data_IF_674017199245
#
_entry.id   IF_674017199245
#
_cell.length_a   1.000
_cell.length_b   1.000
_cell.length_c   1.000
_cell.angle_alpha   90.00
_cell.angle_beta   90.00
_cell.angle_gamma   90.00
#
_symmetry.space_group_name_H-M   'P 1'
#
loop_
_entity.id
_entity.type
_entity.pdbx_description
1 polymer ?
#
# COMPACT_ATOMS: atom_id res chain seq x y z
N UNK A 1 21.52 -23.50 8.51
CA UNK A 1 20.93 -23.24 9.85
C UNK A 1 19.20 -23.41 9.35
N UNK A 2 18.56 -23.98 9.33
CA UNK A 2 17.10 -23.89 9.03
C UNK A 2 16.46 -22.67 10.01
N UNK A 3 15.55 -21.90 8.79
CA UNK A 3 14.72 -20.78 9.49
C UNK A 3 13.20 -21.91 10.04
N UNK A 4 13.05 -21.60 11.43
CA UNK A 4 11.78 -21.73 12.23
C UNK A 4 10.58 -20.84 11.34
N UNK A 5 9.57 -21.02 11.25
CA UNK A 5 8.31 -20.67 10.73
C UNK A 5 7.13 -20.72 11.95
N UNK A 6 7.25 -19.93 13.06
CA UNK A 6 6.39 -20.63 14.30
C UNK A 6 5.20 -19.94 14.52
N UNK A 7 4.24 -20.30 14.47
CA UNK A 7 2.88 -19.17 15.43
C UNK A 7 3.77 -18.50 16.32
N UNK A 8 2.97 -16.91 16.34
CA UNK A 8 2.90 -16.26 17.06
C UNK A 8 3.23 -16.37 19.18
N UNK A 9 2.55 -17.57 19.17
CA UNK A 9 2.08 -18.23 20.44
C UNK A 9 3.89 -19.02 20.65
N UNK A 10 4.48 -19.11 19.80
CA UNK A 10 5.68 -20.15 20.23
C UNK A 10 6.63 -19.40 19.84
N UNK A 11 6.38 -18.23 19.35
CA UNK A 11 7.82 -17.46 19.22
C UNK A 11 8.44 -16.98 20.17
N UNK A 12 7.45 -16.81 21.50
CA UNK A 12 7.53 -15.70 22.77
C UNK A 12 8.47 -16.95 23.60
N UNK A 13 8.78 -18.14 23.48
CA UNK A 13 9.14 -19.12 24.56
C UNK A 13 10.73 -19.97 23.44
N UNK A 14 10.86 -19.13 22.24
CA UNK A 14 12.85 -19.20 21.77
C UNK A 14 13.76 -18.19 21.88
N UNK A 15 14.74 -18.21 21.89
CA UNK A 15 15.88 -17.35 21.62
C UNK A 15 16.05 -17.54 20.02
N UNK A 16 15.82 -15.95 20.22
CA UNK A 16 16.19 -15.85 18.53
C UNK A 16 16.29 -14.88 18.14
N UNK A 17 17.60 -14.32 17.15
CA UNK A 17 18.46 -12.94 16.97
C UNK A 17 17.69 -12.49 16.52
N UNK A 18 16.74 -12.69 14.95
CA UNK A 18 15.96 -12.14 14.42
C UNK A 18 14.93 -12.06 14.39
N UNK A 19 14.12 -11.40 14.31
CA UNK A 19 12.31 -11.66 14.23
C UNK A 19 12.08 -11.02 12.98
N UNK A 20 10.97 -11.43 11.68
CA UNK A 20 10.21 -11.18 10.75
C UNK A 20 9.00 -10.84 10.89
N UNK A 21 8.46 -9.77 11.10
CA UNK A 21 6.98 -9.88 11.49
C UNK A 21 6.09 -9.48 9.64
N UNK A 22 4.95 -9.70 9.94
CA UNK A 22 4.00 -9.43 8.46
C UNK A 22 3.77 -7.64 8.39
N UNK A 23 3.54 -7.92 7.22
CA UNK A 23 3.66 -6.16 6.55
C UNK A 23 1.77 -5.97 7.75
N UNK A 24 0.77 -6.51 7.17
CA UNK A 24 -0.68 -5.95 7.71
C UNK A 24 -0.61 -5.72 9.01
N UNK A 25 0.10 -6.69 10.40
CA UNK A 25 0.21 -6.80 11.41
C UNK A 25 1.19 -6.34 12.49
N UNK A 26 2.57 -5.86 11.73
CA UNK A 26 3.34 -5.49 12.70
C UNK A 26 3.13 -4.51 14.25
N UNK A 27 2.59 -3.50 13.62
CA UNK A 27 2.47 -2.52 14.94
C UNK A 27 1.34 -3.53 15.93
N UNK A 28 0.31 -4.23 15.83
CA UNK A 28 -0.25 -4.94 16.68
C UNK A 28 0.72 -5.94 17.23
N UNK A 29 1.63 -6.71 16.56
CA UNK A 29 2.27 -7.76 17.38
C UNK A 29 3.12 -7.00 18.30
N UNK A 30 4.15 -5.46 17.60
CA UNK A 30 5.26 -4.86 18.44
C UNK A 30 4.27 -4.39 19.73
N UNK A 31 2.90 -4.07 20.10
CA UNK A 31 2.21 -4.11 21.35
C UNK A 31 1.99 -4.87 21.69
N UNK A 32 1.98 -5.58 21.05
CA UNK A 32 1.59 -7.20 22.26
C UNK A 32 2.63 -7.50 22.89
N UNK A 33 4.09 -7.46 22.49
CA UNK A 33 4.82 -8.52 22.58
C UNK A 33 6.39 -8.04 22.59
N UNK A 34 6.29 -6.40 22.69
CA UNK A 34 7.51 -5.66 22.89
C UNK A 34 8.34 -5.80 23.96
N UNK A 35 7.37 -6.09 25.00
CA UNK A 35 8.19 -6.66 26.75
C UNK A 35 8.84 -8.02 26.62
N UNK A 36 8.77 -8.28 25.57
CA UNK A 36 9.52 -10.04 25.35
C UNK A 36 10.82 -9.55 24.54
N UNK A 37 11.24 -8.99 23.72
CA UNK A 37 12.32 -8.75 23.41
C UNK A 37 13.42 -8.38 24.01
N UNK A 38 14.71 -9.28 23.89
CA UNK A 38 15.87 -9.20 24.53
C UNK A 38 16.43 -8.08 23.81
N UNK A 39 17.74 -7.30 24.25
CA UNK A 39 18.48 -6.67 23.72
C UNK A 39 19.36 -7.17 22.86
N UNK A 40 19.93 -6.87 21.74
CA UNK A 40 20.32 -7.13 20.61
C UNK A 40 19.65 -7.90 20.26
N UNK A 41 18.32 -8.34 20.06
CA UNK A 41 17.56 -8.47 18.73
C UNK A 41 17.30 -7.29 17.82
N UNK A 42 17.04 -8.20 16.93
CA UNK A 42 16.77 -7.57 15.45
C UNK A 42 14.99 -7.77 14.82
N UNK A 43 14.48 -6.73 14.80
CA UNK A 43 12.99 -6.66 14.62
C UNK A 43 12.57 -6.23 13.38
N UNK A 44 12.33 -7.12 12.54
CA UNK A 44 12.32 -6.70 11.09
C UNK A 44 10.28 -6.41 10.91
N UNK A 45 10.25 -5.33 10.05
CA UNK A 45 8.35 -5.09 10.23
C UNK A 45 8.53 -4.11 9.24
N UNK A 46 7.06 -2.98 9.38
CA UNK A 46 6.95 -2.11 8.97
C UNK A 46 6.07 -0.84 9.95
N UNK A 47 5.99 0.33 9.70
CA UNK A 47 4.97 1.24 10.13
C UNK A 47 4.97 1.14 11.73
N UNK A 48 6.23 0.69 11.85
CA UNK A 48 6.69 0.61 13.59
C UNK A 48 5.58 1.73 14.25
N UNK A 49 5.43 1.54 15.57
CA UNK A 49 4.83 2.91 16.37
C UNK A 49 5.60 3.49 16.91
N UNK A 50 5.86 4.78 17.20
CA UNK A 50 6.58 5.50 17.55
C UNK A 50 7.53 5.26 18.70
N UNK A 51 6.15 5.30 19.58
CA UNK A 51 6.31 5.23 20.95
C UNK A 51 7.16 3.74 21.51
N UNK A 52 6.83 3.03 20.45
CA UNK A 52 7.57 1.55 21.01
C UNK A 52 8.67 1.03 20.45
N UNK A 53 9.39 2.45 19.51
CA UNK A 53 10.68 2.47 18.75
C UNK A 53 11.54 2.86 19.99
N UNK A 54 10.81 3.92 20.57
CA UNK A 54 11.38 4.80 21.93
C UNK A 54 11.83 3.71 23.27
N UNK A 55 10.93 3.54 23.11
CA UNK A 55 11.32 1.92 24.48
C UNK A 55 12.09 1.47 24.12
N UNK A 56 12.02 0.96 22.68
CA UNK A 56 12.64 -0.49 22.47
C UNK A 56 14.53 0.09 22.33
N UNK A 57 14.39 1.21 21.25
CA UNK A 57 16.00 1.40 21.45
C UNK A 57 16.61 1.66 22.85
N UNK A 58 15.53 2.43 24.00
CA UNK A 58 16.39 1.98 25.34
C UNK A 58 16.47 0.17 25.89
N UNK A 59 15.74 -0.19 24.92
CA UNK A 59 16.26 -1.69 26.32
C UNK A 59 17.41 -2.37 24.75
N UNK A 60 17.38 -1.53 23.65
CA UNK A 60 18.76 -2.26 23.05
C UNK A 60 18.36 -3.38 21.50
N UNK A 61 16.88 -3.20 21.50
CA UNK A 61 16.29 -3.94 20.17
C UNK A 61 16.27 -3.18 19.39
N UNK A 62 16.97 -3.18 17.99
CA UNK A 62 17.12 -2.98 16.48
C UNK A 62 15.65 -3.17 16.12
N UNK A 63 14.46 -2.11 15.75
CA UNK A 63 13.99 -2.29 14.74
C UNK A 63 14.46 -2.24 13.11
N UNK A 64 13.79 -2.79 12.28
CA UNK A 64 14.38 -2.57 10.78
C UNK A 64 12.81 -2.38 9.90
N UNK A 65 12.14 -1.05 9.89
CA UNK A 65 11.61 -0.68 8.43
C UNK A 65 11.93 -1.19 7.12
N UNK A 66 11.30 -2.42 7.35
CA UNK A 66 12.20 -3.20 5.42
C UNK A 66 11.09 -2.04 4.19
N UNK A 67 10.19 -1.56 4.64
CA UNK A 67 9.14 -0.26 4.04
C UNK A 67 9.59 0.79 3.85
N UNK A 68 11.00 1.45 4.61
CA UNK A 68 11.90 2.38 4.53
C UNK A 68 13.28 1.87 3.34
N UNK A 69 13.51 0.42 2.83
CA UNK A 69 14.18 0.25 2.23
C UNK A 69 13.68 0.84 0.66
N UNK A 70 14.26 1.21 -0.32
CA UNK A 70 13.85 1.59 -1.32
C UNK A 70 13.41 0.66 -2.58
N UNK A 71 14.53 -0.05 -2.55
CA UNK A 71 14.17 -1.44 -3.23
C UNK A 71 13.23 -2.80 -3.06
N UNK A 72 12.94 -2.94 -1.59
CA UNK A 72 11.72 -3.49 -0.84
C UNK A 72 10.49 -2.94 -1.06
N UNK A 73 10.68 -1.50 -0.75
CA UNK A 73 8.99 -0.88 -0.90
C UNK A 73 8.17 -0.86 -2.74
N UNK A 74 9.19 -0.75 -3.84
CA UNK A 74 9.06 -0.71 -5.28
C UNK A 74 8.58 -2.14 -5.62
N UNK A 75 9.36 -3.20 -5.04
CA UNK A 75 8.93 -4.55 -5.52
C UNK A 75 7.80 -4.70 -4.60
N UNK A 76 7.13 -4.52 -3.65
CA UNK A 76 6.09 -4.45 -2.90
C UNK A 76 4.92 -3.97 -4.07
N UNK A 77 4.71 -2.71 -3.94
CA UNK A 77 4.55 -1.79 -5.15
C UNK A 77 3.86 -2.36 -6.08
N UNK A 78 4.74 -3.25 -6.81
CA UNK A 78 4.46 -4.48 -8.20
C UNK A 78 3.45 -5.45 -7.82
N UNK A 79 3.59 -6.07 -6.48
CA UNK A 79 2.65 -7.17 -6.02
C UNK A 79 1.55 -6.67 -5.80
N UNK A 80 1.90 -5.83 -4.97
CA UNK A 80 0.39 -5.01 -4.36
C UNK A 80 -0.36 -4.97 -5.76
N UNK A 81 0.18 -4.49 -6.86
CA UNK A 81 -0.78 -3.37 -8.27
C UNK A 81 -1.10 -4.97 -8.69
N UNK A 82 -0.27 -5.94 -9.07
CA UNK A 82 -0.79 -7.59 -9.39
C UNK A 82 -1.73 -7.53 -8.80
N UNK A 83 -2.15 -7.98 -7.24
CA UNK A 83 -3.10 -8.57 -6.60
C UNK A 83 -4.51 -7.42 -6.54
N UNK A 84 -4.39 -6.07 -6.76
CA UNK A 84 -5.52 -5.05 -6.95
C UNK A 84 -6.06 -5.28 -7.97
N UNK A 85 -5.30 -5.66 -8.92
CA UNK A 85 -5.77 -6.34 -10.60
C UNK A 85 -6.50 -7.51 -10.54
N UNK A 86 -5.98 -8.27 -10.29
CA UNK A 86 -6.36 -9.87 -10.00
C UNK A 86 -7.99 -9.46 -8.81
N UNK A 87 -8.00 -8.79 -7.67
CA UNK A 87 -8.79 -8.76 -7.38
C UNK A 87 -9.84 -7.82 -7.86
N UNK A 88 -9.76 -6.68 -8.60
CA UNK A 88 -10.75 -6.25 -9.28
C UNK A 88 -11.24 -6.97 -10.48
N UNK A 89 -10.49 -7.93 -11.13
CA UNK A 89 -11.18 -8.90 -12.02
C UNK A 89 -12.11 -10.06 -11.61
N UNK A 90 -11.89 -10.67 -10.31
CA UNK A 90 -12.28 -11.16 -10.24
C UNK A 90 -13.70 -10.52 -9.19
N UNK A 91 -13.92 -9.82 -8.82
CA UNK A 91 -15.02 -9.11 -8.62
C UNK A 91 -15.82 -7.78 -9.36
N UNK A 92 -14.90 -7.52 -9.97
CA UNK A 92 -16.17 -6.95 -11.51
C UNK A 92 -16.91 -7.29 -12.35
N UNK A 93 -17.74 -6.71 -12.35
CA UNK A 93 -18.69 -7.13 -13.89
C UNK A 93 -18.33 -7.18 -15.43
N UNK A 94 -17.39 -6.47 -15.42
CA UNK A 94 -16.77 -6.24 -16.93
C UNK A 94 -15.15 -6.50 -16.52
N UNK A 95 -14.62 -6.55 -18.10
CA UNK A 95 -13.08 -6.60 -18.13
C UNK A 95 -12.35 -5.54 -18.11
N UNK A 96 -11.35 -5.41 -17.44
CA UNK A 96 -10.18 -4.19 -16.91
C UNK A 96 -9.92 -4.03 -18.80
N UNK A 97 -9.97 -4.58 -19.56
CA UNK A 97 -9.54 -4.43 -21.44
C UNK A 97 -10.93 -3.23 -21.36
N UNK A 98 -10.47 -1.87 -22.02
CA UNK A 98 -11.84 -0.91 -22.52
C UNK A 98 -12.32 -0.45 -21.38
N UNK A 99 -12.01 -0.80 -19.90
CA UNK A 99 -13.39 -0.51 -18.77
C UNK A 99 -12.52 1.43 -18.62
N UNK A 100 -12.82 1.84 -17.66
CA UNK A 100 -12.91 3.45 -17.02
C UNK A 100 -12.77 2.85 -15.72
N UNK A 101 -11.38 2.92 -15.28
CA UNK A 101 -10.60 2.97 -14.37
C UNK A 101 -10.23 4.27 -13.74
N UNK A 102 -10.81 4.15 -12.58
CA UNK A 102 -10.18 6.08 -11.50
C UNK A 102 -9.03 5.20 -10.59
N UNK A 103 -7.94 5.80 -10.77
CA UNK A 103 -6.85 6.19 -9.49
C UNK A 103 -6.45 6.75 -8.84
N UNK A 104 -7.09 6.83 -7.59
CA UNK A 104 -6.95 7.85 -6.21
C UNK A 104 -5.00 7.76 -5.89
N UNK A 105 -4.67 8.71 -6.15
CA UNK A 105 -3.06 8.48 -5.68
C UNK A 105 -2.40 8.16 -7.01
N UNK A 106 -1.14 9.25 -6.69
CA UNK A 106 0.14 8.60 -7.94
C UNK A 106 1.20 8.22 -7.04
N UNK A 107 1.41 7.65 -5.70
CA UNK A 107 2.36 6.86 -5.20
C UNK A 107 2.74 5.93 -5.62
N UNK A 108 3.65 4.96 -5.09
CA UNK A 108 4.39 3.99 -5.45
C UNK A 108 3.26 2.84 -6.10
N UNK A 109 2.31 2.51 -5.18
CA UNK A 109 1.22 1.60 -5.40
C UNK A 109 0.70 2.16 -6.91
N UNK A 110 0.01 3.27 -7.02
CA UNK A 110 -0.61 3.94 -7.62
C UNK A 110 -0.13 4.41 -8.81
N UNK A 111 1.08 4.87 -8.93
CA UNK A 111 1.86 4.79 -10.30
C UNK A 111 2.36 3.38 -11.14
N UNK A 112 2.28 2.08 -10.64
CA UNK A 112 2.39 1.12 -11.21
C UNK A 112 1.25 0.21 -11.69
N UNK A 113 0.11 0.13 -10.76
CA UNK A 113 -0.93 0.20 -10.93
C UNK A 113 -1.77 1.10 -12.05
N UNK A 114 -1.76 2.01 -12.22
CA UNK A 114 -1.71 2.74 -13.54
C UNK A 114 -1.09 2.81 -14.63
N UNK A 115 -0.16 2.54 -14.76
CA UNK A 115 1.03 2.04 -15.45
C UNK A 115 0.40 0.08 -16.05
N UNK A 116 -0.09 -0.49 -15.45
CA UNK A 116 -0.45 -1.72 -15.82
C UNK A 116 -1.82 -1.78 -16.69
N UNK A 117 -2.84 -0.83 -15.67
CA UNK A 117 -3.91 -0.87 -16.03
C UNK A 117 -4.28 -0.49 -17.73
N UNK A 118 -3.27 0.76 -17.96
CA UNK A 118 -3.15 1.32 -19.39
C UNK A 118 -2.52 0.27 -20.23
N UNK A 119 -1.43 -0.63 -19.73
CA UNK A 119 -1.00 -1.71 -20.43
C UNK A 119 -2.01 -2.64 -20.82
N UNK A 120 -2.82 -2.89 -20.12
CA UNK A 120 -4.34 -3.54 -20.22
C UNK A 120 -5.85 -3.32 -21.50
N UNK A 121 -4.69 -2.29 -21.39
CA UNK A 121 -5.90 -1.37 -22.45
C UNK A 121 -7.18 -0.17 -21.43
N UNK A 122 -6.92 -0.54 -20.38
CA UNK A 122 -8.02 0.34 -19.81
C UNK A 122 -7.57 2.45 -20.26
N UNK A 123 -8.88 2.40 -19.96
CA UNK A 123 -8.91 4.13 -20.15
C UNK A 123 -8.89 4.70 -18.01
N UNK A 124 -7.70 5.00 -18.26
CA UNK A 124 -7.32 5.27 -17.01
C UNK A 124 -7.09 6.86 -16.62
N UNK A 125 -7.97 7.16 -15.38
CA UNK A 125 -7.99 8.38 -14.69
C UNK A 125 -7.10 8.54 -13.80
N UNK A 126 -6.41 9.46 -13.47
CA UNK A 126 -5.32 9.68 -11.71
C UNK A 126 -6.29 11.01 -10.80
N UNK A 127 -6.19 10.80 -10.06
CA UNK A 127 -6.75 11.72 -9.47
C UNK A 127 -5.29 12.40 -7.91
N UNK A 128 -4.56 13.23 -8.37
CA UNK A 128 -3.53 13.51 -7.10
C UNK A 128 -2.99 14.63 -6.47
N UNK A 129 -3.29 14.91 -5.47
CA UNK A 129 -3.28 16.39 -5.04
C UNK A 129 -1.87 16.83 -4.98
N UNK A 130 -0.69 16.00 -5.33
CA UNK A 130 0.53 16.56 -5.27
C UNK A 130 1.21 16.92 -7.01
N UNK A 131 0.89 17.92 -7.44
CA UNK A 131 1.36 18.91 -8.60
C UNK A 131 2.58 17.67 -9.24
N UNK A 132 3.61 17.61 -9.07
CA UNK A 132 4.43 16.90 -9.28
C UNK A 132 4.16 15.33 -9.57
N UNK A 133 3.68 15.13 -8.86
CA UNK A 133 2.93 13.46 -9.04
C UNK A 133 2.13 13.56 -10.57
N UNK A 134 1.16 14.41 -10.19
CA UNK A 134 0.54 14.93 -11.98
C UNK A 134 1.29 15.31 -12.89
N UNK A 135 2.14 16.18 -13.13
CA UNK A 135 2.75 15.95 -14.33
C UNK A 135 3.67 14.51 -14.41
N UNK A 136 3.78 13.83 -13.45
CA UNK A 136 4.78 12.70 -14.21
C UNK A 136 3.62 11.66 -14.64
N UNK A 137 2.26 11.90 -13.28
CA UNK A 137 1.31 10.76 -14.22
C UNK A 137 0.76 11.41 -15.74
N UNK A 138 0.77 12.68 -16.60
CA UNK A 138 0.36 13.27 -17.51
C UNK A 138 1.00 12.22 -18.84
N UNK A 139 2.49 11.93 -18.33
CA UNK A 139 2.85 11.30 -19.65
C UNK A 139 2.77 9.69 -19.72
N UNK A 140 1.66 9.44 -19.02
CA UNK A 140 1.70 7.82 -18.36
C UNK A 140 -0.10 7.71 -18.53
N UNK A 141 -0.73 8.36 -18.56
CA UNK A 141 -2.17 8.02 -18.67
C UNK A 141 -3.05 9.29 -19.59
N UNK A 142 -4.09 8.89 -19.97
CA UNK A 142 -5.05 9.83 -20.88
C UNK A 142 -5.29 11.18 -20.16
N UNK A 143 -5.74 10.98 -18.61
CA UNK A 143 -6.26 12.17 -18.05
C UNK A 143 -6.11 12.17 -16.29
N UNK A 144 -5.80 13.13 -16.02
CA UNK A 144 -4.87 13.77 -14.50
C UNK A 144 -5.41 14.91 -13.92
N UNK A 145 -5.87 14.35 -12.86
CA UNK A 145 -6.70 15.62 -12.21
C UNK A 145 -6.35 15.81 -10.80
N UNK A 146 -6.90 16.92 -10.14
CA UNK A 146 -6.91 17.57 -8.80
C UNK A 146 -7.99 16.22 -7.97
N UNK A 147 -7.48 16.62 -6.52
CA UNK A 147 -9.18 15.96 -5.89
C UNK A 147 -10.59 16.63 -6.44
N UNK A 148 -9.76 18.06 -6.06
CA UNK A 148 -11.08 19.49 -6.20
C UNK A 148 -11.49 19.82 -7.55
N UNK A 149 -10.44 19.44 -8.32
CA UNK A 149 -10.86 19.83 -10.18
C UNK A 149 -10.97 18.59 -10.75
N UNK A 150 -11.55 18.14 -10.27
CA UNK A 150 -12.09 16.69 -11.39
C UNK A 150 -13.64 16.70 -11.85
N UNK A 151 -13.69 16.89 -12.94
CA UNK A 151 -14.84 16.96 -13.45
C UNK A 151 -15.54 16.10 -13.11
N UNK A 152 -17.30 16.18 -12.93
CA UNK A 152 -18.54 15.61 -12.51
C UNK A 152 -18.37 14.11 -13.70
N UNK A 153 -18.41 14.65 -14.73
CA UNK A 153 -18.80 13.55 -15.95
C UNK A 153 -17.30 12.90 -16.10
N UNK A 154 -16.15 13.40 -15.85
CA UNK A 154 -15.19 11.73 -14.88
C UNK A 154 -15.72 11.14 -14.25
N UNK A 155 -16.24 10.79 -13.04
CA UNK A 155 -16.70 11.06 -12.14
C UNK A 155 -18.08 10.33 -12.63
N UNK A 156 -18.98 10.45 -12.94
CA UNK A 156 -19.70 9.38 -13.83
C UNK A 156 -19.46 8.22 -14.46
N UNK A 157 -18.75 7.92 -14.78
CA UNK A 157 -18.32 6.53 -15.92
C UNK A 157 -16.94 6.05 -15.29
N UNK A 158 -17.18 5.60 -14.42
CA UNK A 158 -15.67 4.45 -13.71
C UNK A 158 -16.22 3.23 -13.46
N UNK A 159 -16.10 2.42 -13.93
CA UNK A 159 -16.16 0.77 -14.04
C UNK A 159 -15.59 0.28 -12.89
N UNK A 160 -14.11 0.96 -12.49
CA UNK A 160 -13.36 0.67 -11.25
C UNK A 160 -12.60 1.94 -10.91
N UNK A 161 -12.70 2.44 -9.67
CA UNK A 161 -12.29 2.67 -8.59
C UNK A 161 -11.57 1.85 -7.55
N UNK A 162 -9.68 2.51 -7.64
CA UNK A 162 -9.01 2.10 -7.02
C UNK A 162 -8.41 3.30 -6.14
N UNK A 163 -8.21 3.29 -4.74
CA UNK A 163 -7.87 4.08 -3.70
C UNK A 163 -6.25 3.52 -3.17
N UNK A 164 -5.32 4.60 -3.66
CA UNK A 164 -3.97 4.16 -3.37
C UNK A 164 -3.54 4.62 -2.16
N UNK A 165 -4.28 5.82 -1.36
CA UNK A 165 -4.33 6.47 -0.43
C UNK A 165 -4.70 6.00 0.71
N UNK A 166 -3.57 6.43 1.73
CA UNK A 166 -3.86 5.92 2.77
C UNK A 166 -4.77 6.91 4.19
N UNK A 167 -5.95 7.32 3.34
CA UNK A 167 -6.67 8.88 3.75
C UNK A 167 -8.28 8.61 3.38
N UNK A 168 -9.08 8.78 3.55
CA UNK A 168 -10.69 9.10 2.91
C UNK A 168 -10.50 10.14 1.98
N UNK A 169 -9.82 9.73 0.98
CA UNK A 169 -10.17 11.14 -0.21
C UNK A 169 -10.81 10.62 -1.37
N UNK A 170 -11.65 9.91 -0.74
CA UNK A 170 -13.22 9.10 -1.68
C UNK A 170 -14.28 9.58 -0.73
N UNK A 171 -14.57 10.79 -1.16
CA UNK A 171 -15.40 11.61 -0.40
C UNK A 171 -17.22 10.69 -0.92
N UNK A 172 -18.28 11.20 0.25
CA UNK A 172 -19.59 11.00 -0.01
C UNK A 172 -20.10 11.31 -1.51
N UNK A 173 -19.52 12.33 -2.34
CA UNK A 173 -19.97 13.35 -3.05
C UNK A 173 -19.31 12.25 -4.20
N UNK A 174 -17.94 12.09 -3.95
CA UNK A 174 -17.67 11.02 -5.35
C UNK A 174 -18.15 10.07 -5.38
N UNK A 175 -18.27 9.51 -4.14
CA UNK A 175 -19.08 7.85 -3.94
C UNK A 175 -20.70 8.14 -4.99
N UNK A 176 -21.54 9.05 -4.74
CA UNK A 176 -22.73 9.29 -5.37
C UNK A 176 -22.77 9.84 -6.43
N UNK A 177 -21.80 9.68 -7.65
CA UNK A 177 -21.37 10.00 -8.87
C UNK A 177 -20.67 9.21 -9.29
N UNK A 178 -20.06 7.94 -8.61
CA UNK A 178 -19.68 6.70 -9.53
C UNK A 178 -20.81 6.05 -9.65
N UNK A 179 -21.47 5.14 -10.94
CA UNK A 179 -22.52 4.74 -11.20
C UNK A 179 -21.97 3.48 -11.47
#
# INVERSE_FOLDING_TARGET
KGHLVAQANEILQGDFEALLLPLSKTAKYVREFHDKFASGQLVFGCNFPEEIVDICDETGVHFVDYMKVAGVACKNAVVTAEATMVEAIRQGECALYGSRCLVAGYGRCGEVLAQRLVLMGAKVTVLDRNVEKRSKAQGVVPAVYSFENVPDAILTRQDFVFNTVPAPVITKRMIHRFN
#
